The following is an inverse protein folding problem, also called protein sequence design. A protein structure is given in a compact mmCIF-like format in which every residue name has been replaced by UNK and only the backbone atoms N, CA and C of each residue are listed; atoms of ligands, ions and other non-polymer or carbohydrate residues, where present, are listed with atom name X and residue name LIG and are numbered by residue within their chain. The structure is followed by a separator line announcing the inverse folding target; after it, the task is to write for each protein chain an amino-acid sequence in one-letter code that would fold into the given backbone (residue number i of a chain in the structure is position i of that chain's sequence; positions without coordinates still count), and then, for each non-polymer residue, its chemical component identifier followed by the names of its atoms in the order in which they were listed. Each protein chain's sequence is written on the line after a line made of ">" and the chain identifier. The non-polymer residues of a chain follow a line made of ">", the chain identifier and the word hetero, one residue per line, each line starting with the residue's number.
data_IF_401818067473
#
_entry.id   IF_401818067473
#
_cell.length_a   1.000
_cell.length_b   1.000
_cell.length_c   1.000
_cell.angle_alpha   90.00
_cell.angle_beta   90.00
_cell.angle_gamma   90.00
#
_symmetry.space_group_name_H-M   'P 1'
#
loop_
_entity.id
_entity.type
_entity.pdbx_description
1 polymer ?
#
# COMPACT_ATOMS: atom_id res chain seq x y z
N UNK A 1 31.49 -7.24 -4.10
CA UNK A 1 30.61 -5.96 -4.51
C UNK A 1 29.46 -5.63 -3.98
N UNK A 2 28.83 -4.74 -3.72
CA UNK A 2 27.40 -4.57 -3.28
C UNK A 2 27.41 -3.86 -4.80
N UNK A 3 25.92 -4.33 -4.87
CA UNK A 3 25.09 -3.85 -6.10
C UNK A 3 24.62 -2.40 -5.99
N UNK A 4 25.25 -1.62 -7.26
CA UNK A 4 24.89 -0.39 -7.25
C UNK A 4 24.08 -0.07 -8.21
N UNK A 5 22.53 0.15 -7.51
CA UNK A 5 21.32 -0.07 -8.45
C UNK A 5 21.06 1.19 -8.66
N UNK A 6 20.94 1.67 -10.42
CA UNK A 6 20.91 3.24 -11.64
C UNK A 6 19.37 2.72 -11.69
N UNK A 7 18.61 3.38 -11.65
CA UNK A 7 17.00 3.35 -12.21
C UNK A 7 17.09 3.85 -13.81
N UNK A 8 16.70 2.58 -14.48
CA UNK A 8 16.78 3.21 -16.09
C UNK A 8 16.13 4.45 -16.59
N UNK A 9 14.77 4.75 -15.68
CA UNK A 9 14.28 6.00 -15.97
C UNK A 9 13.90 6.43 -15.01
N UNK A 10 14.51 8.13 -15.33
CA UNK A 10 14.04 9.05 -14.48
C UNK A 10 12.78 9.66 -14.50
N UNK A 11 12.00 9.91 -13.31
CA UNK A 11 10.86 10.47 -13.76
C UNK A 11 11.17 11.77 -13.75
N UNK A 12 10.70 12.98 -14.85
CA UNK A 12 11.33 14.04 -15.30
C UNK A 12 9.76 15.12 -15.36
N UNK A 13 9.30 14.37 -15.13
CA UNK A 13 7.38 15.36 -14.07
C UNK A 13 7.22 15.27 -12.94
N UNK A 14 6.37 16.65 -12.33
CA UNK A 14 6.32 16.12 -10.67
C UNK A 14 4.72 15.87 -10.68
N UNK A 15 4.15 15.50 -9.48
CA UNK A 15 2.48 15.59 -9.32
C UNK A 15 1.73 16.65 -9.40
N UNK A 16 2.50 18.11 -9.20
CA UNK A 16 1.99 19.20 -9.92
C UNK A 16 1.53 19.04 -11.24
N UNK A 17 2.29 18.49 -12.28
CA UNK A 17 2.05 18.86 -13.65
C UNK A 17 1.07 17.80 -14.38
N UNK A 18 1.49 16.79 -13.20
CA UNK A 18 -0.22 15.42 -13.88
C UNK A 18 -1.63 16.42 -13.32
N UNK A 19 -1.60 17.39 -12.02
CA UNK A 19 -2.79 17.88 -11.57
C UNK A 19 -3.02 18.78 -12.69
N UNK A 20 -2.50 20.07 -13.54
CA UNK A 20 -2.32 20.47 -14.65
C UNK A 20 -2.78 19.61 -15.59
N UNK A 21 -1.95 18.92 -16.15
CA UNK A 21 -2.39 18.79 -17.39
C UNK A 21 -4.05 17.99 -17.33
N UNK A 22 -4.04 17.09 -16.30
CA UNK A 22 -5.28 16.68 -16.29
C UNK A 22 -6.26 17.50 -16.20
N UNK A 23 -6.57 18.64 -15.49
CA UNK A 23 -7.63 19.66 -15.26
C UNK A 23 -7.59 20.10 -16.49
N UNK A 24 -6.08 20.68 -17.19
CA UNK A 24 -6.46 21.06 -18.46
C UNK A 24 -7.84 20.33 -19.24
N UNK A 25 -7.60 18.91 -19.35
CA UNK A 25 -7.95 17.98 -20.19
C UNK A 25 -9.59 17.85 -20.27
N UNK A 26 -10.04 17.96 -18.44
CA UNK A 26 -11.37 17.51 -18.09
C UNK A 26 -12.10 18.98 -18.40
N UNK A 27 -11.43 20.55 -17.99
CA UNK A 27 -12.32 21.73 -18.88
C UNK A 27 -12.61 21.50 -20.35
N UNK A 28 -11.84 21.03 -20.92
CA UNK A 28 -12.71 20.32 -22.74
C UNK A 28 -10.95 21.32 -23.24
N UNK A 29 -10.18 22.02 -23.05
CA UNK A 29 -9.16 23.18 -23.61
C UNK A 29 -8.42 23.02 -24.35
N UNK A 30 -7.97 21.13 -23.73
CA UNK A 30 -6.67 20.02 -25.17
C UNK A 30 -6.70 18.87 -24.65
N UNK A 31 -6.41 18.25 -25.82
CA UNK A 31 -6.22 16.93 -26.27
C UNK A 31 -5.10 16.26 -25.19
N UNK A 32 -5.45 15.12 -24.91
CA UNK A 32 -4.19 14.10 -24.00
C UNK A 32 -2.95 14.08 -24.66
N UNK A 33 -2.84 14.66 -25.95
CA UNK A 33 -1.27 14.60 -26.78
C UNK A 33 -0.80 16.09 -26.62
N UNK A 34 -1.80 16.91 -26.77
CA UNK A 34 -1.25 18.29 -26.35
C UNK A 34 -0.58 18.61 -24.83
N UNK A 35 -1.86 18.17 -23.85
CA UNK A 35 -1.98 18.09 -22.39
C UNK A 35 -0.29 17.44 -22.35
N UNK A 36 0.19 16.19 -22.97
CA UNK A 36 1.60 15.07 -22.82
C UNK A 36 2.62 16.33 -23.42
N UNK A 37 2.47 17.04 -24.67
CA UNK A 37 3.76 17.78 -25.07
C UNK A 37 3.70 19.07 -24.00
N UNK A 38 3.35 19.27 -23.55
CA UNK A 38 2.87 21.10 -23.14
C UNK A 38 3.61 20.75 -21.63
N UNK A 39 3.38 19.88 -20.55
CA UNK A 39 3.51 19.14 -19.50
C UNK A 39 5.05 18.32 -19.10
N UNK A 40 5.28 17.76 -20.24
CA UNK A 40 6.00 16.50 -20.41
C UNK A 40 5.26 15.15 -19.58
N UNK A 41 4.49 14.88 -19.59
CA UNK A 41 3.70 14.13 -18.79
C UNK A 41 3.59 12.65 -20.41
N UNK A 42 4.18 11.40 -20.02
CA UNK A 42 3.67 10.29 -21.00
C UNK A 42 1.99 10.45 -21.17
N UNK A 43 1.62 10.29 -22.41
CA UNK A 43 0.09 9.91 -22.80
C UNK A 43 -0.50 8.61 -21.72
N UNK A 44 0.32 7.62 -21.73
CA UNK A 44 0.11 6.47 -21.17
C UNK A 44 -0.38 6.69 -19.38
N UNK A 45 0.73 7.85 -19.07
CA UNK A 45 0.24 8.13 -17.20
C UNK A 45 -0.92 9.52 -17.46
N UNK A 46 -1.13 9.91 -18.33
CA UNK A 46 -2.18 11.27 -18.18
C UNK A 46 -3.83 9.67 -18.66
N UNK A 47 -3.94 9.10 -19.37
CA UNK A 47 -4.81 8.33 -19.78
C UNK A 47 -4.92 7.27 -18.55
N UNK A 48 -4.22 7.01 -17.78
CA UNK A 48 -4.24 5.74 -16.85
C UNK A 48 -4.98 6.67 -16.04
N UNK A 49 -4.73 8.01 -15.39
CA UNK A 49 -5.39 8.94 -14.77
C UNK A 49 -6.35 9.20 -14.51
N UNK A 50 -7.01 9.40 -16.15
CA UNK A 50 -8.41 9.68 -16.51
C UNK A 50 -9.23 8.74 -16.51
N UNK A 51 -8.75 7.67 -16.48
CA UNK A 51 -9.19 6.09 -16.89
C UNK A 51 -9.90 5.56 -15.69
N UNK A 52 -9.39 6.05 -14.58
CA UNK A 52 -9.31 5.24 -13.10
C UNK A 52 -8.24 4.03 -12.44
N UNK A 53 -7.53 3.68 -13.26
CA UNK A 53 -6.76 3.01 -13.79
C UNK A 53 -5.53 3.20 -13.08
N UNK A 54 -5.35 4.49 -11.99
CA UNK A 54 -4.25 4.31 -11.33
C UNK A 54 -3.96 3.01 -10.11
N UNK A 55 -3.41 2.84 -10.06
CA UNK A 55 -2.88 1.63 -9.24
C UNK A 55 -3.45 2.09 -7.76
N UNK A 56 -4.83 2.64 -7.28
CA UNK A 56 -4.99 3.00 -6.53
C UNK A 56 -5.59 1.54 -5.39
N UNK A 57 -5.25 0.44 -6.09
CA UNK A 57 -5.22 -0.94 -5.01
C UNK A 57 -3.41 -0.37 -4.22
N UNK A 58 -3.50 -0.46 -3.34
CA UNK A 58 -2.72 -0.19 -2.15
C UNK A 58 -1.80 -0.82 -3.14
N UNK A 59 -0.15 -0.56 -3.44
CA UNK A 59 0.68 -1.10 -3.49
C UNK A 59 1.54 -1.77 -2.78
N UNK A 60 0.66 -3.06 -2.19
CA UNK A 60 1.38 -4.18 -1.47
C UNK A 60 0.29 -5.04 -1.75
N UNK A 61 0.24 -6.50 -1.49
CA UNK A 61 -0.40 -7.47 -1.51
C UNK A 61 -1.12 -7.31 -0.07
N UNK A 62 -2.47 -8.01 -0.19
CA UNK A 62 -3.63 -8.39 0.53
C UNK A 62 -3.22 -8.29 1.62
N UNK A 63 -3.30 -7.82 2.66
CA UNK A 63 -2.95 -8.34 4.66
C UNK A 63 -3.07 -9.42 4.85
N UNK A 64 -2.94 -10.19 5.55
CA UNK A 64 -3.17 -11.24 6.28
C UNK A 64 -4.66 -11.33 7.24
N UNK A 65 -4.78 -10.54 7.77
CA UNK A 65 -5.80 -10.02 8.32
C UNK A 65 -6.40 -9.01 7.88
N UNK A 66 -7.86 -9.01 7.89
CA UNK A 66 -8.63 -8.00 7.33
C UNK A 66 -8.42 -6.57 8.11
N UNK A 67 -9.34 -5.50 8.16
CA UNK A 67 -8.81 -4.06 8.98
C UNK A 67 -9.99 -3.84 10.38
N UNK A 68 -11.22 -5.12 10.20
CA UNK A 68 -11.43 -5.49 11.50
C UNK A 68 -11.32 -6.68 12.16
N UNK A 69 -10.29 -7.28 11.85
CA UNK A 69 -9.69 -8.24 12.28
C UNK A 69 -8.58 -7.72 12.97
N UNK A 70 -7.80 -6.79 12.23
CA UNK A 70 -6.93 -6.06 12.89
C UNK A 70 -7.16 -5.11 14.29
N UNK A 71 -8.11 -4.70 14.10
CA UNK A 71 -9.11 -4.43 14.80
C UNK A 71 -9.18 -5.10 16.27
N UNK A 72 -9.78 -6.47 16.24
CA UNK A 72 -10.03 -7.45 17.31
C UNK A 72 -8.41 -8.02 18.13
N UNK A 73 -7.53 -7.61 17.31
CA UNK A 73 -6.27 -8.18 17.62
C UNK A 73 -5.63 -6.87 18.77
N UNK A 74 -5.86 -5.27 17.64
CA UNK A 74 -5.40 -4.66 18.73
C UNK A 74 -5.99 -4.23 20.25
N UNK A 75 -7.56 -4.90 19.89
CA UNK A 75 -7.96 -4.85 21.46
C UNK A 75 -7.58 -5.90 22.39
N UNK A 76 -6.92 -7.28 22.02
CA UNK A 76 -6.37 -7.93 22.35
C UNK A 76 -5.14 -7.59 23.15
N UNK A 77 -4.71 -6.91 22.28
CA UNK A 77 -3.24 -6.57 23.05
C UNK A 77 -2.72 -5.65 23.92
N UNK A 78 -4.14 -4.26 23.35
CA UNK A 78 -4.31 -3.32 24.95
C UNK A 78 -4.71 -3.72 26.01
N UNK A 79 -5.98 -4.66 26.15
CA UNK A 79 -6.30 -5.68 27.32
C UNK A 79 -5.13 -6.49 28.02
N UNK A 80 -4.22 -6.83 27.27
CA UNK A 80 -3.18 -7.68 27.52
C UNK A 80 -2.03 -6.90 28.20
N UNK A 81 -1.82 -5.21 27.67
CA UNK A 81 -1.46 -4.42 28.47
C UNK A 81 -1.62 -4.12 29.83
N UNK A 82 -2.88 -3.83 29.72
CA UNK A 82 -3.67 -3.62 30.98
C UNK A 82 -3.71 -4.43 32.05
N UNK A 83 -3.66 -5.92 31.90
CA UNK A 83 -3.88 -6.73 32.85
C UNK A 83 -1.55 -6.92 32.93
N UNK A 84 -0.56 -5.86 32.52
CA UNK A 84 0.70 -5.45 32.99
C UNK A 84 1.50 -6.83 32.13
N UNK A 85 0.84 -7.51 31.30
CA UNK A 85 1.82 -8.48 30.46
C UNK A 85 2.44 -8.05 29.03
N UNK A 86 3.82 -8.12 29.13
CA UNK A 86 4.92 -7.43 28.39
C UNK A 86 4.34 -8.16 26.93
N UNK A 87 4.17 -7.13 25.95
CA UNK A 87 3.54 -7.79 24.33
C UNK A 87 4.76 -7.90 23.70
N UNK A 88 5.52 -8.95 23.61
CA UNK A 88 6.55 -8.92 22.39
C UNK A 88 6.11 -8.82 20.79
N UNK A 89 6.91 -8.69 19.70
CA UNK A 89 7.14 -9.45 18.89
C UNK A 89 6.22 -10.88 18.07
N UNK A 90 6.78 -11.67 19.19
CA UNK A 90 6.44 -13.01 19.19
C UNK A 90 5.25 -13.12 19.81
N UNK A 91 4.81 -13.01 20.85
CA UNK A 91 3.22 -12.67 21.17
C UNK A 91 2.23 -12.35 20.14
N UNK A 92 2.54 -11.15 19.57
CA UNK A 92 1.98 -10.36 18.65
C UNK A 92 1.44 -11.28 17.39
N UNK A 93 2.77 -11.77 16.75
CA UNK A 93 2.29 -12.88 15.71
C UNK A 93 1.80 -14.32 16.27
N UNK A 94 1.85 -14.72 16.98
CA UNK A 94 1.33 -15.89 18.23
C UNK A 94 -0.27 -15.82 17.83
N UNK A 95 -0.37 -14.63 18.53
CA UNK A 95 -2.45 -14.34 18.66
C UNK A 95 -2.53 -14.58 17.64
N UNK A 96 -1.68 -13.41 16.12
CA UNK A 96 -2.08 -13.27 14.94
C UNK A 96 -2.55 -14.97 14.07
N UNK A 97 -1.52 -15.69 14.32
CA UNK A 97 -1.45 -17.16 13.30
C UNK A 97 -3.01 -17.79 14.31
N UNK A 98 -3.14 -17.56 15.94
CA UNK A 98 -4.38 -17.93 16.08
C UNK A 98 -5.97 -17.35 15.70
N UNK A 99 -5.49 -16.34 15.21
CA UNK A 99 -6.86 -15.72 14.39
C UNK A 99 -7.04 -16.42 13.46
N UNK A 100 -5.79 -16.41 12.49
CA UNK A 100 -5.94 -16.97 10.93
C UNK A 100 -6.49 -18.07 10.98
N UNK A 101 -6.32 -19.44 11.91
CA UNK A 101 -6.50 -20.65 12.19
C UNK A 101 -8.06 -20.85 12.39
N UNK A 102 -8.59 -19.26 13.39
CA UNK A 102 -9.74 -19.68 13.85
C UNK A 102 -10.65 -18.75 12.51
N UNK A 103 -10.62 -18.54 11.88
CA UNK A 103 -10.96 -17.51 10.31
C UNK A 103 -10.69 -18.63 9.59
N UNK A 104 -10.06 -19.83 9.88
CA UNK A 104 -10.20 -20.83 8.15
C UNK A 104 -9.18 -20.40 6.87
N UNK A 105 -8.18 -19.12 7.50
CA UNK A 105 -7.80 -18.49 6.51
C UNK A 105 -6.33 -19.18 5.49
N UNK A 106 -6.80 -19.43 4.32
CA UNK A 106 -5.46 -20.06 3.57
C UNK A 106 -4.10 -19.16 3.88
N UNK A 107 -3.19 -19.61 4.80
CA UNK A 107 -2.03 -18.83 4.87
C UNK A 107 -1.29 -20.16 5.42
N UNK A 108 0.22 -20.04 4.62
CA UNK A 108 1.05 -20.74 4.79
C UNK A 108 1.47 -21.79 6.06
N UNK A 109 1.95 -22.79 6.93
CA UNK A 109 1.37 -22.77 7.93
C UNK A 109 1.77 -22.14 9.08
N UNK A 110 3.27 -21.78 8.77
CA UNK A 110 4.40 -20.72 9.48
C UNK A 110 3.59 -19.25 9.81
N UNK A 111 2.46 -18.80 9.66
CA UNK A 111 1.49 -17.97 9.46
C UNK A 111 2.12 -17.00 9.93
N UNK A 112 1.56 -15.80 9.73
CA UNK A 112 2.75 -13.81 9.90
C UNK A 112 4.03 -14.15 10.07
N UNK A 113 4.50 -12.98 8.97
CA UNK A 113 6.03 -13.27 9.55
C UNK A 113 6.55 -12.52 9.85
N UNK A 114 8.06 -12.29 9.65
CA UNK A 114 8.15 -10.85 10.44
C UNK A 114 7.88 -9.58 9.63
N UNK A 115 8.00 -9.57 8.53
CA UNK A 115 7.73 -8.46 7.26
C UNK A 115 6.19 -8.21 7.65
N UNK A 116 5.31 -8.90 7.89
CA UNK A 116 4.04 -8.59 8.34
C UNK A 116 3.73 -7.63 9.41
N UNK A 117 4.48 -8.37 10.69
CA UNK A 117 4.38 -7.53 11.77
C UNK A 117 4.48 -6.40 11.61
N UNK A 118 5.64 -6.21 10.74
CA UNK A 118 6.45 -4.85 10.51
C UNK A 118 5.31 -3.48 10.01
N UNK A 119 4.61 -4.16 8.95
CA UNK A 119 3.35 -4.08 8.03
C UNK A 119 2.52 -3.79 8.90
N UNK A 120 2.23 -4.63 10.19
CA UNK A 120 1.12 -4.06 10.58
C UNK A 120 1.05 -2.86 12.07
N UNK A 121 2.65 -2.70 12.33
CA UNK A 121 2.88 -1.79 13.78
C UNK A 121 2.93 -0.50 12.50
N UNK A 122 2.64 -0.48 10.85
CA UNK A 122 3.02 0.84 10.43
C UNK A 122 1.61 1.35 10.15
N UNK A 123 0.38 0.72 10.14
CA UNK A 123 -0.89 0.88 9.74
C UNK A 123 -1.63 1.00 11.43
#
# INVERSE_FOLDING_TARGET
>A
MVRNYVRKRVQTYSNVDIGEAIKSIKDDKMTINEASAKYNVPISTLYNRLSGHNGSSLRGGTTILSKEEESHLVYVIKTMQDYNHPVSNSNVRTIARRCTTELKKDIPDNGPGKDWFYGFMRR
#
